data_IF_832979854924
#
_entry.id   IF_832979854924
#
_cell.length_a   1.000
_cell.length_b   1.000
_cell.length_c   1.000
_cell.angle_alpha   90.00
_cell.angle_beta   90.00
_cell.angle_gamma   90.00
#
_symmetry.space_group_name_H-M   'P 1'
#
loop_
_entity.id
_entity.type
_entity.pdbx_description
1 polymer ?
#
# COMPACT_ATOMS: atom_id res chain seq x y z
N UNK A 1 30.16 59.52 38.27
CA UNK A 1 29.08 59.95 37.26
C UNK A 1 30.16 58.64 35.96
N UNK A 2 28.99 58.48 34.79
CA UNK A 2 29.56 57.02 34.76
C UNK A 2 30.37 57.08 33.30
N UNK A 3 30.68 55.71 32.57
CA UNK A 3 30.52 54.71 31.49
C UNK A 3 31.27 53.20 31.86
N UNK A 4 29.99 52.51 32.49
CA UNK A 4 29.43 51.36 31.66
C UNK A 4 29.54 51.42 30.56
N UNK A 5 29.99 51.40 29.61
CA UNK A 5 29.90 50.86 27.70
C UNK A 5 30.98 49.86 27.39
N UNK A 6 30.84 48.98 27.02
CA UNK A 6 29.85 48.55 25.82
C UNK A 6 29.67 47.13 25.81
N UNK A 7 28.52 46.64 26.27
CA UNK A 7 27.91 45.20 26.05
C UNK A 7 27.11 45.60 24.98
N UNK A 8 26.81 45.54 24.05
CA UNK A 8 25.82 45.86 22.48
C UNK A 8 26.78 45.16 21.42
N UNK A 9 26.95 43.84 21.47
CA UNK A 9 27.32 43.45 20.19
C UNK A 9 26.51 42.09 19.67
N UNK A 10 25.15 42.91 19.42
CA UNK A 10 24.11 42.18 18.94
C UNK A 10 23.30 43.62 17.45
N UNK A 11 22.74 42.80 16.28
CA UNK A 11 22.32 42.95 15.52
C UNK A 11 22.61 44.10 14.51
N UNK A 12 23.28 43.59 13.26
CA UNK A 12 23.40 43.83 12.06
C UNK A 12 23.43 42.57 10.76
N UNK A 13 22.33 41.65 10.56
CA UNK A 13 22.55 40.56 10.22
C UNK A 13 21.90 41.19 8.93
N UNK A 14 22.30 42.00 7.82
CA UNK A 14 21.35 42.04 6.43
C UNK A 14 20.72 41.00 6.08
N UNK A 15 19.19 41.28 5.65
CA UNK A 15 18.52 40.10 4.86
C UNK A 15 19.26 40.32 3.38
N UNK A 16 20.23 39.49 3.00
CA UNK A 16 20.72 39.32 1.69
C UNK A 16 19.54 39.65 0.82
N UNK A 17 19.21 41.04 0.02
CA UNK A 17 18.36 41.13 -1.27
C UNK A 17 18.88 40.33 -2.29
N UNK A 18 18.62 39.58 -2.16
CA UNK A 18 19.08 38.49 -3.61
C UNK A 18 18.28 39.70 -4.48
N UNK A 19 19.45 39.86 -5.43
CA UNK A 19 19.59 40.97 -6.67
C UNK A 19 18.30 40.33 -7.57
N UNK A 20 17.59 41.39 -8.11
CA UNK A 20 16.75 41.26 -9.47
C UNK A 20 17.45 40.38 -10.27
N UNK A 21 18.25 39.93 -10.91
CA UNK A 21 19.30 39.16 -11.53
C UNK A 21 19.07 37.75 -11.13
N UNK A 22 18.96 37.23 -9.32
CA UNK A 22 19.10 36.79 -8.94
C UNK A 22 17.27 36.07 -8.83
N UNK A 23 16.48 36.56 -8.63
CA UNK A 23 14.90 36.26 -8.93
C UNK A 23 14.80 36.25 -10.54
N UNK A 24 15.77 36.86 -11.59
CA UNK A 24 15.01 36.78 -12.80
C UNK A 24 15.69 35.13 -13.35
N UNK A 25 16.68 34.58 -12.60
CA UNK A 25 17.68 33.24 -13.15
C UNK A 25 16.24 32.07 -12.47
N UNK A 26 16.36 32.37 -11.39
CA UNK A 26 15.40 31.45 -10.17
C UNK A 26 13.98 31.83 -11.28
N UNK A 27 13.27 32.75 -11.81
CA UNK A 27 11.94 32.24 -12.07
C UNK A 27 12.06 31.45 -13.57
N UNK A 28 13.70 31.84 -14.62
CA UNK A 28 14.12 31.12 -15.89
C UNK A 28 13.95 29.57 -15.39
N UNK A 29 14.67 29.56 -14.06
CA UNK A 29 14.72 28.02 -13.83
C UNK A 29 13.87 26.93 -13.45
N UNK A 30 12.64 27.81 -12.91
CA UNK A 30 11.67 27.66 -12.26
C UNK A 30 10.23 27.14 -13.62
N UNK A 31 10.96 28.19 -14.51
CA UNK A 31 9.94 27.87 -15.64
C UNK A 31 10.32 26.60 -16.13
N UNK A 32 11.40 26.61 -16.84
CA UNK A 32 11.86 24.99 -17.43
C UNK A 32 11.88 23.92 -16.74
N UNK A 33 11.69 23.71 -15.54
CA UNK A 33 11.43 22.49 -14.19
C UNK A 33 9.75 22.25 -14.50
N UNK A 34 9.51 23.51 -14.46
CA UNK A 34 8.08 23.37 -15.13
C UNK A 34 7.15 22.96 -16.01
N UNK A 35 8.11 23.16 -16.95
CA UNK A 35 7.80 22.79 -18.60
C UNK A 35 8.41 20.99 -18.02
N UNK A 36 9.83 20.58 -17.86
CA UNK A 36 9.84 19.23 -17.75
C UNK A 36 8.64 18.44 -16.80
N UNK A 37 8.04 19.06 -15.51
CA UNK A 37 7.30 18.52 -15.22
C UNK A 37 5.54 18.25 -16.27
N UNK A 38 5.68 19.38 -16.66
CA UNK A 38 4.47 19.05 -18.07
C UNK A 38 4.60 18.30 -19.10
N UNK A 39 5.84 17.72 -19.50
CA UNK A 39 6.07 16.83 -20.28
C UNK A 39 5.56 15.91 -19.41
N UNK A 40 6.69 15.06 -18.23
CA UNK A 40 6.19 14.15 -17.35
C UNK A 40 5.20 13.33 -17.29
N UNK A 41 4.27 14.79 -16.62
CA UNK A 41 2.87 14.61 -16.77
C UNK A 41 2.13 14.50 -17.50
N UNK A 42 2.24 14.88 -18.68
CA UNK A 42 1.90 14.10 -20.48
C UNK A 42 2.17 12.96 -20.71
N UNK A 43 3.52 12.44 -20.41
CA UNK A 43 3.99 10.95 -20.17
C UNK A 43 2.95 9.73 -19.21
N UNK A 44 3.00 10.24 -18.14
CA UNK A 44 2.12 9.45 -16.90
C UNK A 44 0.66 9.43 -17.87
N UNK A 45 0.14 10.43 -17.93
CA UNK A 45 -1.15 10.46 -18.89
C UNK A 45 -1.42 9.44 -19.64
N UNK A 46 -0.25 9.45 -20.78
CA UNK A 46 -0.41 8.67 -22.14
C UNK A 46 -0.33 7.70 -21.35
N UNK A 47 0.57 7.09 -20.43
CA UNK A 47 0.59 5.41 -19.66
C UNK A 47 -0.80 5.11 -19.06
N UNK A 48 -1.35 5.88 -18.30
CA UNK A 48 -2.49 5.43 -17.91
C UNK A 48 -3.79 5.25 -18.84
N UNK A 49 -3.58 5.97 -20.20
CA UNK A 49 -4.76 5.52 -21.11
C UNK A 49 -4.30 4.46 -21.86
N UNK A 50 -2.90 3.75 -21.98
CA UNK A 50 -1.73 2.85 -22.48
C UNK A 50 -2.86 1.53 -21.78
N UNK A 51 -2.62 1.75 -20.60
CA UNK A 51 -3.32 0.79 -19.44
C UNK A 51 -4.35 0.24 -19.46
N UNK A 52 -5.34 1.79 -19.82
CA UNK A 52 -7.08 1.26 -19.73
C UNK A 52 -7.41 0.69 -20.61
N UNK A 53 -6.40 1.20 -22.31
CA UNK A 53 -7.26 0.71 -23.02
C UNK A 53 -6.54 -1.31 -23.14
N UNK A 54 -5.60 -1.59 -22.47
CA UNK A 54 -5.17 -2.62 -22.53
C UNK A 54 -5.93 -3.32 -21.28
N UNK A 55 -6.59 -2.74 -20.13
CA UNK A 55 -7.91 -4.00 -19.65
C UNK A 55 -9.02 -4.07 -20.47
N UNK A 56 -8.99 -2.99 -20.85
CA UNK A 56 -10.77 -3.38 -21.86
C UNK A 56 -10.72 -4.17 -22.72
N UNK A 57 -9.04 -4.13 -23.91
CA UNK A 57 -8.73 -5.27 -25.23
C UNK A 57 -8.88 -6.42 -23.60
N UNK A 58 -8.20 -7.10 -22.87
CA UNK A 58 -8.63 -7.79 -21.86
C UNK A 58 -9.75 -8.90 -22.00
N UNK A 59 -10.59 -7.56 -20.95
CA UNK A 59 -12.12 -7.57 -20.81
C UNK A 59 -13.06 -8.32 -22.24
N UNK A 60 -12.49 -7.60 -23.32
CA UNK A 60 -13.40 -7.82 -24.41
C UNK A 60 -12.73 -9.39 -24.97
N UNK A 61 -11.86 -9.26 -24.48
CA UNK A 61 -11.15 -10.83 -24.96
C UNK A 61 -11.93 -12.50 -24.02
N UNK A 62 -11.89 -12.13 -22.72
CA UNK A 62 -12.23 -12.73 -21.56
C UNK A 62 -14.30 -12.95 -21.81
N UNK A 63 -14.94 -12.00 -23.18
CA UNK A 63 -16.34 -12.13 -23.31
C UNK A 63 -16.73 -13.25 -24.28
N UNK A 64 -15.67 -13.28 -25.07
CA UNK A 64 -15.90 -14.16 -26.40
C UNK A 64 -15.68 -15.58 -26.23
N UNK A 65 -15.53 -16.54 -25.32
CA UNK A 65 -16.02 -17.78 -24.79
C UNK A 65 -17.44 -17.83 -24.94
N UNK A 66 -18.10 -18.87 -25.92
CA UNK A 66 -19.15 -19.30 -25.47
C UNK A 66 -19.95 -19.83 -24.41
N UNK A 67 -21.19 -18.94 -23.88
CA UNK A 67 -21.76 -20.28 -22.55
C UNK A 67 -22.43 -21.18 -23.03
N UNK A 68 -21.86 -22.73 -21.86
CA UNK A 68 -22.40 -23.67 -22.03
C UNK A 68 -23.62 -23.25 -21.53
N UNK A 69 -24.82 -24.37 -22.10
CA UNK A 69 -26.36 -23.76 -22.41
C UNK A 69 -26.52 -24.30 -20.59
N UNK A 70 -27.60 -23.49 -20.22
CA UNK A 70 -28.31 -24.06 -18.96
C UNK A 70 -28.99 -25.34 -18.62
N UNK A 71 -28.79 -25.55 -17.76
CA UNK A 71 -29.60 -26.35 -16.43
C UNK A 71 -29.05 -25.84 -15.41
N UNK A 72 -30.50 -25.48 -14.66
CA UNK A 72 -30.46 -25.62 -12.93
C UNK A 72 -29.40 -23.70 -12.29
N UNK A 73 -30.81 -23.10 -11.29
CA UNK A 73 -30.22 -22.38 -10.89
C UNK A 73 -29.12 -22.25 -10.25
N UNK A 74 -28.05 -21.65 -9.89
CA UNK A 74 -26.48 -22.14 -9.21
C UNK A 74 -27.09 -21.64 -7.62
N UNK A 75 -27.23 -22.72 -6.97
CA UNK A 75 -27.80 -22.79 -5.75
C UNK A 75 -26.12 -21.52 -4.60
N UNK A 76 -26.70 -20.60 -4.14
CA UNK A 76 -25.94 -19.68 -3.10
C UNK A 76 -24.67 -20.77 -3.12
N UNK A 77 -24.00 -20.51 -3.65
CA UNK A 77 -22.63 -21.71 -3.37
C UNK A 77 -22.27 -21.86 -2.00
N UNK A 78 -22.39 -22.53 -1.29
CA UNK A 78 -21.48 -22.87 0.07
C UNK A 78 -19.97 -22.11 -0.24
N UNK A 79 -20.27 -21.76 1.12
CA UNK A 79 -18.51 -20.82 0.87
C UNK A 79 -17.60 -21.87 0.41
N UNK A 80 -17.21 -21.47 -0.45
CA UNK A 80 -15.86 -22.24 -1.23
C UNK A 80 -15.04 -22.56 0.26
N UNK A 81 -14.18 -24.01 0.21
CA UNK A 81 -14.01 -24.81 1.22
C UNK A 81 -12.42 -23.89 1.40
N UNK A 82 -11.95 -22.67 2.51
CA UNK A 82 -11.09 -22.46 2.34
C UNK A 82 -10.30 -23.16 2.99
N UNK A 83 -8.75 -23.29 2.06
CA UNK A 83 -8.00 -24.34 2.42
C UNK A 83 -7.82 -24.35 3.93
N UNK A 84 -7.80 -25.37 4.32
CA UNK A 84 -8.32 -24.95 6.25
C UNK A 84 -7.26 -24.60 6.64
N UNK A 85 -7.35 -24.13 7.81
CA UNK A 85 -6.74 -22.75 8.35
C UNK A 85 -5.35 -22.94 8.16
N UNK A 86 -4.37 -22.42 7.27
CA UNK A 86 -3.12 -22.73 6.59
C UNK A 86 -1.95 -21.43 7.89
N UNK A 87 -0.87 -21.87 8.05
CA UNK A 87 0.22 -21.50 8.74
C UNK A 87 0.55 -20.40 8.11
N UNK A 88 1.54 -19.56 8.50
CA UNK A 88 1.95 -18.30 7.87
C UNK A 88 3.78 -18.97 7.24
N UNK A 89 3.60 -20.29 8.13
CA UNK A 89 4.64 -20.98 7.49
C UNK A 89 4.40 -21.73 6.58
N UNK A 90 2.99 -22.24 6.37
CA UNK A 90 2.85 -23.33 5.00
C UNK A 90 2.88 -22.21 4.00
N UNK A 91 2.34 -20.69 3.94
CA UNK A 91 2.30 -20.17 2.95
C UNK A 91 3.29 -19.46 2.54
N UNK A 92 4.50 -19.68 3.44
CA UNK A 92 5.63 -19.07 2.45
C UNK A 92 6.46 -20.34 2.25
N UNK A 93 6.08 -21.54 2.53
CA UNK A 93 6.81 -22.49 1.83
C UNK A 93 6.23 -23.12 0.50
N UNK A 94 4.72 -22.70 0.29
CA UNK A 94 4.50 -23.10 -0.92
C UNK A 94 3.58 -21.45 -1.59
N UNK A 95 4.32 -20.61 -1.41
CA UNK A 95 3.40 -19.46 -1.83
C UNK A 95 2.85 -19.31 -3.42
N UNK A 96 3.90 -19.86 -4.00
CA UNK A 96 3.16 -19.98 -5.77
C UNK A 96 1.91 -20.44 -5.74
N UNK A 97 1.30 -21.54 -5.46
CA UNK A 97 0.26 -22.16 -5.00
C UNK A 97 -1.18 -21.50 -4.84
N UNK A 98 -0.62 -20.25 -3.46
CA UNK A 98 -2.04 -19.43 -3.25
C UNK A 98 -1.79 -17.95 -3.78
N UNK A 99 -0.71 -17.81 -4.30
CA UNK A 99 -0.64 -16.70 -5.01
C UNK A 99 -2.60 -15.91 -5.33
N UNK A 100 -2.84 -14.95 -5.43
CA UNK A 100 -4.12 -14.75 -6.08
C UNK A 100 -5.25 -15.56 -5.48
N UNK A 101 -5.07 -15.98 -4.49
CA UNK A 101 -6.19 -17.04 -4.15
C UNK A 101 -6.38 -16.47 -2.83
N UNK A 102 -7.88 -16.74 -2.40
CA UNK A 102 -8.49 -16.47 -1.07
C UNK A 102 -7.77 -17.26 -0.01
N UNK A 103 -7.02 -16.98 0.94
CA UNK A 103 -6.58 -17.94 2.04
C UNK A 103 -7.20 -17.44 3.89
N UNK A 104 -6.96 -18.33 4.64
CA UNK A 104 -7.30 -18.01 5.81
C UNK A 104 -5.84 -18.82 6.46
N UNK A 105 -5.48 -17.27 7.17
CA UNK A 105 -3.73 -17.83 7.69
C UNK A 105 -3.79 -17.46 9.63
N UNK A 106 -3.40 -18.21 9.93
CA UNK A 106 -3.06 -18.30 11.25
C UNK A 106 -1.67 -17.59 11.83
N UNK A 107 -1.44 -16.94 12.52
CA UNK A 107 0.09 -16.80 12.83
C UNK A 107 -0.16 -15.42 14.40
N UNK A 108 1.08 -15.10 14.90
CA UNK A 108 1.40 -13.86 15.85
C UNK A 108 1.21 -13.06 15.46
N UNK A 109 0.74 -12.01 16.18
CA UNK A 109 0.73 -10.02 15.33
C UNK A 109 1.88 -9.98 15.90
N UNK A 110 3.13 -8.67 14.72
CA UNK A 110 3.64 -8.46 14.54
C UNK A 110 3.68 -7.13 14.72
N UNK A 111 4.84 -6.55 14.32
CA UNK A 111 4.90 -5.06 14.15
C UNK A 111 3.36 -4.42 13.55
N UNK A 112 3.22 -3.19 14.16
CA UNK A 112 1.54 -2.61 13.33
C UNK A 112 2.25 -1.07 12.92
N UNK A 113 2.09 -1.31 11.44
CA UNK A 113 1.99 0.48 10.75
C UNK A 113 0.93 0.92 10.50
N UNK A 114 0.28 1.55 11.49
CA UNK A 114 -0.92 2.40 11.88
C UNK A 114 -1.34 3.04 10.27
N UNK A 115 -0.28 3.71 10.26
CA UNK A 115 -0.48 4.93 8.72
C UNK A 115 -0.67 4.09 7.94
N UNK A 116 -0.43 3.14 7.12
CA UNK A 116 -0.35 2.36 6.06
C UNK A 116 -1.31 1.12 6.08
N UNK A 117 -2.03 1.31 7.42
CA UNK A 117 -2.95 0.27 7.77
C UNK A 117 -2.67 -1.51 7.34
N UNK A 118 -1.49 -1.61 7.74
CA UNK A 118 -0.66 -3.11 7.56
C UNK A 118 -0.49 -3.03 9.05
N UNK A 119 -0.15 -4.53 9.34
CA UNK A 119 0.34 -5.08 10.42
C UNK A 119 1.37 -6.54 9.42
N UNK A 120 2.05 -6.90 10.44
CA UNK A 120 2.62 -8.10 10.19
C UNK A 120 2.16 -9.64 10.59
N UNK A 121 1.79 -10.88 10.35
CA UNK A 121 2.08 -11.74 10.95
C UNK A 121 3.25 -12.19 10.67
N UNK A 122 3.44 -12.82 12.46
CA UNK A 122 4.90 -13.51 12.43
C UNK A 122 5.06 -15.66 12.44
N UNK A 123 5.54 -15.77 12.18
CA UNK A 123 6.21 -17.24 12.01
C UNK A 123 7.87 -17.22 11.90
N UNK A 124 7.73 -18.59 12.71
CA UNK A 124 9.22 -18.80 12.96
C UNK A 124 10.06 -18.44 11.57
N UNK A 125 9.52 -19.22 10.03
CA UNK A 125 9.91 -18.91 9.18
C UNK A 125 10.21 -17.48 7.98
N UNK A 126 9.65 -16.80 8.63
CA UNK A 126 9.12 -15.30 8.40
C UNK A 126 8.30 -14.42 8.43
N UNK A 127 8.12 -13.37 8.35
CA UNK A 127 7.00 -12.30 8.23
C UNK A 127 6.37 -12.50 6.89
N UNK A 128 4.65 -12.33 7.08
CA UNK A 128 3.97 -11.67 5.71
C UNK A 128 2.31 -10.68 6.45
N UNK A 129 3.17 -9.69 5.46
CA UNK A 129 2.48 -8.17 5.50
C UNK A 129 0.95 -8.84 4.99
N UNK A 130 0.12 -7.64 6.20
CA UNK A 130 -1.16 -7.79 6.13
C UNK A 130 -2.22 -6.40 5.85
N UNK A 131 -2.39 -6.43 5.27
CA UNK A 131 -3.31 -4.84 4.78
C UNK A 131 -4.61 -4.51 5.22
N UNK A 132 -5.01 -4.17 6.13
CA UNK A 132 -6.47 -3.86 6.72
C UNK A 132 -7.07 -3.37 6.71
N UNK A 133 -6.14 -2.21 5.15
CA UNK A 133 -7.46 -0.95 4.58
C UNK A 133 -8.66 -1.02 4.08
N UNK A 134 -8.90 -2.23 3.60
CA UNK A 134 -10.14 -2.67 3.11
C UNK A 134 -10.92 -3.65 4.31
N UNK A 135 -10.74 -3.55 5.09
CA UNK A 135 -12.07 -3.96 6.37
C UNK A 135 -13.32 -3.40 6.24
N UNK A 136 -14.29 -4.18 6.11
CA UNK A 136 -15.55 -3.62 6.29
C UNK A 136 -15.82 -3.59 7.95
N UNK A 137 -15.55 -4.14 8.76
CA UNK A 137 -15.59 -3.72 9.87
C UNK A 137 -15.32 -2.02 10.39
N UNK A 138 -15.50 -1.83 10.73
CA UNK A 138 -14.76 -0.65 11.53
C UNK A 138 -14.38 -0.36 13.01
N UNK A 139 -15.01 -1.41 14.05
CA UNK A 139 -14.43 -2.08 15.01
C UNK A 139 -13.20 -2.78 14.86
N UNK A 140 -13.22 -3.50 14.19
CA UNK A 140 -12.02 -4.70 13.40
C UNK A 140 -11.15 -3.60 13.52
N UNK A 141 -10.88 -2.62 12.33
CA UNK A 141 -9.78 -1.90 12.40
C UNK A 141 -9.45 -0.92 13.50
N UNK A 142 -10.56 -0.53 14.22
CA UNK A 142 -10.37 0.38 15.55
C UNK A 142 -9.03 -0.29 16.44
N UNK A 143 -9.63 -1.68 16.67
CA UNK A 143 -8.92 -2.35 17.37
C UNK A 143 -7.34 -3.17 16.81
N UNK A 144 -7.26 -3.31 15.63
CA UNK A 144 -6.00 -2.95 15.29
C UNK A 144 -5.16 -1.88 15.25
N UNK A 145 -5.81 -0.98 15.50
CA UNK A 145 -4.93 0.55 15.40
C UNK A 145 -4.74 0.45 17.06
N UNK A 146 -5.98 0.08 18.07
CA UNK A 146 -5.93 0.92 19.37
C UNK A 146 -4.68 0.51 20.39
N UNK A 147 -4.41 -0.82 20.03
CA UNK A 147 -3.21 -1.22 21.25
C UNK A 147 -3.08 -2.87 21.02
N UNK A 148 -1.93 -3.26 21.58
CA UNK A 148 -1.04 -5.02 21.46
C UNK A 148 -2.45 -5.82 21.16
N UNK A 149 -2.03 -6.68 20.29
CA UNK A 149 -3.30 -7.69 19.99
C UNK A 149 -2.77 -9.06 20.49
N UNK A 150 -3.84 -9.70 21.19
CA UNK A 150 -3.44 -10.65 22.17
C UNK A 150 -3.35 -12.08 21.43
N UNK A 151 -2.87 -12.57 21.62
CA UNK A 151 -2.88 -14.33 21.36
C UNK A 151 -2.32 -14.53 20.08
N UNK A 152 -2.95 -15.04 19.18
CA UNK A 152 -2.67 -15.60 17.42
C UNK A 152 -3.74 -15.24 17.07
N UNK A 153 -3.86 -14.27 15.92
CA UNK A 153 -4.66 -14.00 14.72
C UNK A 153 -5.17 -14.83 13.49
N UNK A 154 -6.25 -14.88 13.12
CA UNK A 154 -6.79 -15.45 12.40
C UNK A 154 -7.24 -13.95 10.66
N UNK A 155 -6.70 -14.54 9.97
CA UNK A 155 -6.77 -13.35 8.89
C UNK A 155 -7.04 -14.21 7.54
N UNK A 156 -8.16 -13.88 6.91
CA UNK A 156 -9.04 -14.22 5.73
C UNK A 156 -8.65 -12.69 5.00
N UNK A 157 -8.05 -13.25 3.46
CA UNK A 157 -8.28 -12.18 2.95
C UNK A 157 -7.31 -13.20 0.91
N UNK A 158 -6.98 -12.15 0.45
CA UNK A 158 -6.49 -12.42 -1.06
C UNK A 158 -5.09 -12.63 -0.68
N UNK A 159 -4.58 -13.50 -0.82
CA UNK A 159 -2.96 -13.58 -1.22
C UNK A 159 -2.40 -12.74 -2.60
N UNK A 160 -1.39 -12.24 -1.97
CA UNK A 160 -0.46 -11.44 -3.31
C UNK A 160 0.86 -10.93 -2.91
N UNK A 161 1.65 -11.12 -4.14
CA UNK A 161 2.92 -11.00 -3.84
C UNK A 161 2.96 -8.69 -3.70
N UNK A 162 3.73 -8.66 -2.68
CA UNK A 162 4.12 -7.88 -1.96
C UNK A 162 4.56 -6.08 -2.79
N UNK A 163 3.97 -5.75 -3.41
CA UNK A 163 4.79 -4.30 -4.35
C UNK A 163 5.96 -3.30 -3.42
N UNK A 164 6.87 -3.80 -3.48
CA UNK A 164 8.09 -3.24 -3.19
C UNK A 164 9.60 -3.61 -3.05
N UNK A 165 10.45 -2.92 -2.47
CA UNK A 165 11.81 -3.20 -2.81
C UNK A 165 11.96 -4.53 -1.58
N UNK A 166 12.40 -5.65 -2.17
CA UNK A 166 13.03 -7.19 -1.46
C UNK A 166 12.75 -8.11 -2.12
N UNK A 167 13.07 -9.36 -2.10
CA UNK A 167 13.09 -10.45 -2.41
C UNK A 167 11.56 -11.07 -2.12
N UNK A 168 10.55 -11.55 -2.46
CA UNK A 168 9.52 -12.25 -2.55
C UNK A 168 8.86 -12.13 -1.41
N UNK A 169 8.31 -10.82 -1.11
CA UNK A 169 7.17 -10.31 0.00
C UNK A 169 6.15 -10.44 -0.55
N UNK A 170 5.46 -11.58 0.38
CA UNK A 170 3.87 -11.94 0.82
C UNK A 170 3.16 -10.92 1.46
N UNK A 171 2.09 -10.69 0.77
CA UNK A 171 0.72 -9.58 1.29
C UNK A 171 -0.36 -10.26 1.05
N UNK A 172 -1.05 -9.99 2.33
CA UNK A 172 -2.23 -10.69 2.69
C UNK A 172 -3.88 -9.39 2.55
N UNK A 173 -4.58 -9.34 1.52
CA UNK A 173 -5.09 -7.99 1.41
C UNK A 173 -6.69 -8.85 2.15
N UNK A 174 -6.48 -8.18 3.70
CA UNK A 174 -7.57 -8.49 4.70
C UNK A 174 -8.88 -8.40 4.65
N UNK A 175 -9.99 -9.27 4.41
CA UNK A 175 -11.39 -9.25 4.46
C UNK A 175 -11.86 -8.89 6.03
N UNK A 176 -11.58 -10.26 6.38
CA UNK A 176 -11.74 -10.40 8.19
C UNK A 176 -11.15 -10.78 8.98
N UNK A 177 -10.60 -10.27 10.29
CA UNK A 177 -9.70 -10.76 11.05
C UNK A 177 -10.25 -11.38 12.31
N UNK A 178 -9.66 -12.24 12.56
CA UNK A 178 -10.46 -13.02 14.09
C UNK A 178 -9.27 -12.74 15.23
N UNK A 179 -9.81 -12.42 16.33
CA UNK A 179 -8.99 -12.36 16.92
C UNK A 179 -9.03 -13.27 18.62
#
# INVERSE_FOLDING_TARGET
>A
MPAVLAALGLVLGCPAVKTDEEVKKEIQAVKAELQAVKEKLSEVQAGQKAILTALQHLQAMSQAAPPPAVAAPPQVGKPEEAPGVLTVSDLIKNKDRYLGQRVTVKGEPGPILVHKRIFHLRAPEGMVEVVFANLADKAQMERLISQVLPGELKVTGVLLQATGQGPSRLQINAETVEF
#
